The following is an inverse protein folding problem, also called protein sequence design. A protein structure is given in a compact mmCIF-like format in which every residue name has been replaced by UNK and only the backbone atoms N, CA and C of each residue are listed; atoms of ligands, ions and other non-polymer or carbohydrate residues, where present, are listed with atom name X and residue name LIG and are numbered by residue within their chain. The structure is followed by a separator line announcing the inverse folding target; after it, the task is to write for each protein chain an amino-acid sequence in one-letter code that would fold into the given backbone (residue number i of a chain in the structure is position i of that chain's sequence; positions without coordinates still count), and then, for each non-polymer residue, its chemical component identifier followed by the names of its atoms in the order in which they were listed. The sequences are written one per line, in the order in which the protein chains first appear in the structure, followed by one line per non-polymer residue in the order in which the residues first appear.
data_IF_694881298080
#
_entry.id   IF_694881298080
#
_cell.length_a   1.000
_cell.length_b   1.000
_cell.length_c   1.000
_cell.angle_alpha   90.00
_cell.angle_beta   90.00
_cell.angle_gamma   90.00
#
_symmetry.space_group_name_H-M   'P 1'
#
loop_
_entity.id
_entity.type
_entity.pdbx_description
1 polymer ?
#
# COMPACT_ATOMS: atom_id res chain seq x y z
N UNK A 1 17.08 -1.26 46.15
CA UNK A 1 16.12 -2.04 45.25
C UNK A 1 15.01 -1.53 45.11
N UNK A 2 13.93 -1.78 45.71
CA UNK A 2 12.22 -1.37 45.67
C UNK A 2 11.81 -0.12 45.14
N UNK A 3 13.07 1.04 45.25
CA UNK A 3 12.87 2.49 44.78
C UNK A 3 13.25 2.22 43.00
N UNK A 4 14.22 1.65 42.78
CA UNK A 4 14.81 1.14 41.37
C UNK A 4 13.71 0.92 40.55
N UNK A 5 13.08 -0.39 41.18
CA UNK A 5 12.00 -1.03 40.53
C UNK A 5 10.69 0.09 39.62
N UNK A 6 10.77 0.77 40.95
CA UNK A 6 9.27 2.06 41.20
C UNK A 6 10.04 2.78 39.59
N UNK A 7 11.10 3.46 39.90
CA UNK A 7 11.48 4.26 38.97
C UNK A 7 11.47 3.76 37.28
N UNK A 8 12.09 2.29 37.33
CA UNK A 8 12.00 1.52 35.88
C UNK A 8 10.85 1.24 35.76
N UNK A 9 9.91 1.01 36.21
CA UNK A 9 8.47 0.66 35.92
C UNK A 9 7.35 2.13 35.32
N UNK A 10 8.21 3.04 36.04
CA UNK A 10 7.37 4.40 35.96
C UNK A 10 8.44 5.02 34.27
N UNK A 11 9.33 4.46 33.89
CA UNK A 11 10.08 5.45 32.98
C UNK A 11 8.99 4.06 31.43
N UNK A 12 9.31 2.85 31.88
CA UNK A 12 8.35 1.78 30.60
C UNK A 12 7.01 2.99 30.72
N UNK A 13 6.25 2.98 31.20
CA UNK A 13 4.96 3.35 31.86
C UNK A 13 4.97 5.21 30.87
N UNK A 14 6.09 5.43 31.27
CA UNK A 14 5.80 7.51 30.47
C UNK A 14 6.26 6.80 29.40
N UNK A 15 7.36 5.75 28.43
CA UNK A 15 7.92 5.58 27.08
C UNK A 15 6.63 4.58 26.62
N UNK A 16 5.52 4.07 27.09
CA UNK A 16 4.60 3.24 26.55
C UNK A 16 3.83 4.48 26.00
N UNK A 17 3.33 5.20 27.33
CA UNK A 17 2.22 6.53 26.99
C UNK A 17 3.01 7.09 25.81
N UNK A 18 4.51 7.69 25.48
CA UNK A 18 5.00 8.79 24.62
C UNK A 18 4.64 7.77 23.51
N UNK A 19 4.25 6.65 23.45
CA UNK A 19 4.18 5.69 21.81
C UNK A 19 2.98 5.97 21.25
N UNK A 20 2.02 5.90 22.37
CA UNK A 20 0.85 6.06 21.89
C UNK A 20 0.28 7.31 21.77
N UNK A 21 1.01 8.17 22.58
CA UNK A 21 0.34 9.50 22.37
C UNK A 21 0.58 10.29 21.22
N UNK A 22 1.99 10.21 21.19
CA UNK A 22 2.82 11.20 19.97
C UNK A 22 2.33 11.07 18.86
N UNK A 23 1.99 9.92 18.27
CA UNK A 23 1.47 9.99 16.36
C UNK A 23 0.06 10.57 16.45
N UNK A 24 -0.59 11.36 17.33
CA UNK A 24 -1.37 11.76 17.75
C UNK A 24 -1.27 13.22 17.30
N UNK A 25 0.32 13.92 17.74
CA UNK A 25 0.22 15.21 17.53
C UNK A 25 1.02 15.43 16.22
N UNK A 26 1.39 14.25 15.18
CA UNK A 26 1.89 14.44 13.93
C UNK A 26 0.83 14.58 13.14
N UNK A 27 1.59 15.74 12.45
CA UNK A 27 0.35 16.33 11.28
C UNK A 27 0.62 15.59 10.12
N UNK A 28 0.09 14.46 9.99
CA UNK A 28 0.54 13.54 9.13
C UNK A 28 0.19 13.94 7.59
N UNK A 29 -0.67 15.06 7.15
CA UNK A 29 -1.50 15.77 6.31
C UNK A 29 -0.25 16.39 5.61
N UNK A 30 0.99 17.18 6.12
CA UNK A 30 2.22 17.40 5.50
C UNK A 30 3.10 16.57 4.18
N UNK A 31 3.03 15.12 4.79
CA UNK A 31 3.45 14.03 3.71
C UNK A 31 2.49 13.47 2.61
N UNK A 32 1.34 14.10 2.61
CA UNK A 32 0.29 13.95 1.31
C UNK A 32 1.15 14.22 -0.06
N UNK A 33 1.77 15.18 -0.05
CA UNK A 33 2.34 15.60 -1.40
C UNK A 33 3.52 14.76 -1.93
N UNK A 34 4.48 14.48 -0.71
CA UNK A 34 5.43 13.33 -0.68
C UNK A 34 4.75 12.05 -1.19
N UNK A 35 4.26 11.52 -0.51
CA UNK A 35 3.03 10.24 -0.78
C UNK A 35 3.35 10.25 -2.22
N UNK A 36 2.44 11.66 -2.62
CA UNK A 36 1.77 11.51 -4.14
C UNK A 36 2.49 11.50 -5.01
N UNK A 37 3.54 12.37 -4.79
CA UNK A 37 5.20 12.04 -6.12
C UNK A 37 5.84 10.87 -5.82
N UNK A 38 5.91 9.94 -4.67
CA UNK A 38 6.23 8.67 -4.73
C UNK A 38 5.22 7.83 -5.36
N UNK A 39 3.96 8.02 -5.45
CA UNK A 39 2.84 6.92 -6.22
C UNK A 39 2.81 7.10 -7.50
N UNK A 40 3.34 8.61 -7.67
CA UNK A 40 3.26 8.84 -9.26
C UNK A 40 4.84 8.72 -10.16
N UNK A 41 5.93 8.86 -9.34
CA UNK A 41 6.96 8.08 -10.06
C UNK A 41 7.05 6.68 -10.13
N UNK A 42 6.40 5.58 -9.47
CA UNK A 42 6.24 4.36 -9.24
C UNK A 42 5.26 4.04 -10.66
N UNK A 43 3.80 4.71 -10.74
CA UNK A 43 2.65 4.62 -11.33
C UNK A 43 2.28 5.25 -12.29
N UNK A 44 3.52 6.70 -12.49
CA UNK A 44 3.01 7.20 -14.08
C UNK A 44 1.90 8.41 -13.58
N UNK A 45 1.20 7.95 -12.67
CA UNK A 45 0.01 9.05 -12.87
C UNK A 45 -0.11 9.90 -11.18
N UNK A 46 -1.16 10.44 -11.08
CA UNK A 46 -1.66 11.27 -10.11
C UNK A 46 -2.25 10.87 -9.02
N UNK A 47 -1.99 10.61 -7.93
CA UNK A 47 -2.71 10.16 -6.92
C UNK A 47 -2.90 11.18 -5.83
N UNK A 48 -3.93 12.14 -5.04
CA UNK A 48 -4.59 13.35 -4.55
C UNK A 48 -5.16 12.63 -3.36
N UNK A 49 -5.03 12.59 -2.61
CA UNK A 49 -5.79 12.55 -1.30
C UNK A 49 -6.39 14.05 -0.79
N UNK A 50 -7.40 14.02 -0.57
CA UNK A 50 -8.30 15.31 -0.77
C UNK A 50 -8.61 15.69 0.97
N UNK A 51 -8.54 14.22 1.90
CA UNK A 51 -9.09 14.58 3.24
C UNK A 51 -8.28 14.27 3.85
N UNK A 52 -8.04 14.02 5.05
CA UNK A 52 -7.59 13.79 6.08
C UNK A 52 -6.33 12.64 6.24
N UNK A 53 -5.58 12.21 6.68
CA UNK A 53 -4.20 10.97 6.87
C UNK A 53 -4.45 10.84 8.14
N UNK A 54 -4.44 9.49 8.91
CA UNK A 54 -4.51 9.35 10.10
C UNK A 54 -3.79 8.17 10.34
N UNK A 55 -3.30 8.16 11.96
CA UNK A 55 -2.31 7.11 12.40
C UNK A 55 -3.02 6.49 13.22
N UNK A 56 -3.87 4.99 13.33
CA UNK A 56 -4.26 4.71 14.39
C UNK A 56 -3.34 3.48 14.52
N UNK A 57 -3.39 3.28 16.36
CA UNK A 57 -1.69 2.50 16.62
C UNK A 57 -2.69 1.68 17.31
N UNK A 58 -3.75 1.47 17.69
CA UNK A 58 -4.72 0.58 18.83
C UNK A 58 -6.07 0.45 17.95
N UNK A 59 -6.66 -0.78 18.27
CA UNK A 59 -5.86 -1.57 18.56
C UNK A 59 -4.90 -3.03 17.62
N UNK A 60 -4.86 -2.30 15.93
CA UNK A 60 -3.62 -2.64 15.42
C UNK A 60 -3.01 -1.51 14.71
N UNK A 61 -1.62 -1.08 14.41
CA UNK A 61 -1.40 -0.27 13.86
C UNK A 61 -1.61 0.00 12.59
N UNK A 62 -2.48 1.09 11.71
CA UNK A 62 -3.59 1.59 10.95
C UNK A 62 -2.99 2.81 10.02
N UNK A 63 -2.82 2.90 8.88
CA UNK A 63 -3.02 4.45 8.11
C UNK A 63 -4.32 4.24 7.52
N UNK A 64 -5.03 5.55 7.69
CA UNK A 64 -6.28 5.72 7.18
C UNK A 64 -5.80 7.11 6.37
N UNK A 65 -6.47 7.03 5.01
CA UNK A 65 -5.98 8.38 4.03
C UNK A 65 -7.69 8.53 3.36
N UNK A 66 -8.43 9.74 3.72
CA UNK A 66 -9.72 10.06 3.22
C UNK A 66 -9.49 10.79 1.45
N UNK A 67 -10.74 10.67 1.38
CA UNK A 67 -11.19 11.12 -0.20
C UNK A 67 -9.92 10.77 -0.96
N UNK A 68 -9.88 9.68 -1.63
CA UNK A 68 -8.74 9.40 -2.30
C UNK A 68 -8.93 9.10 -3.65
N UNK A 69 -8.12 9.94 -4.41
CA UNK A 69 -8.27 9.72 -6.04
C UNK A 69 -7.05 8.95 -6.98
N UNK A 70 -7.46 8.15 -7.81
CA UNK A 70 -5.95 7.73 -8.29
C UNK A 70 -6.64 8.24 -9.99
N UNK A 71 -5.50 9.21 -10.20
CA UNK A 71 -6.07 9.39 -12.40
C UNK A 71 -5.96 8.37 -13.08
N UNK A 72 -6.90 8.33 -13.98
CA UNK A 72 -6.85 7.45 -15.36
C UNK A 72 -5.54 7.46 -16.27
N UNK A 73 -5.50 6.77 -17.35
CA UNK A 73 -5.04 6.51 -17.89
C UNK A 73 -4.80 7.64 -18.86
N UNK A 74 -4.33 8.38 -20.04
CA UNK A 74 -4.85 9.31 -20.75
C UNK A 74 -5.47 8.61 -22.07
N UNK A 75 -6.33 9.43 -22.40
CA UNK A 75 -7.50 8.89 -23.46
C UNK A 75 -8.35 8.06 -22.69
N UNK A 76 -8.19 8.23 -21.49
CA UNK A 76 -9.55 7.58 -20.58
C UNK A 76 -10.86 8.18 -20.98
N UNK A 77 -11.91 7.33 -20.77
CA UNK A 77 -13.43 8.21 -20.36
C UNK A 77 -13.60 9.37 -19.58
N UNK A 78 -13.21 8.88 -18.32
CA UNK A 78 -13.23 9.31 -16.57
C UNK A 78 -11.40 9.96 -16.64
N UNK A 79 -11.85 11.11 -15.72
CA UNK A 79 -10.56 12.00 -15.02
C UNK A 79 -9.65 10.87 -14.60
N UNK A 80 -10.76 9.98 -13.52
CA UNK A 80 -10.11 9.50 -12.50
C UNK A 80 -10.82 7.91 -13.02
N UNK A 81 -9.32 6.98 -12.53
CA UNK A 81 -9.59 5.76 -12.38
C UNK A 81 -10.36 4.67 -11.09
N UNK A 82 -9.81 5.61 -10.30
CA UNK A 82 -10.08 5.04 -8.83
C UNK A 82 -10.76 6.00 -8.23
N UNK A 83 -11.69 6.40 -7.40
CA UNK A 83 -12.18 6.85 -6.45
C UNK A 83 -12.47 6.45 -4.77
N UNK A 84 -12.11 6.66 -4.09
CA UNK A 84 -12.10 5.79 -2.95
C UNK A 84 -12.77 7.25 -1.34
N UNK A 85 -13.84 6.63 -0.43
CA UNK A 85 -14.56 7.54 0.40
C UNK A 85 -13.05 7.80 1.57
N UNK A 86 -12.62 6.46 1.25
CA UNK A 86 -11.71 6.26 2.60
C UNK A 86 -10.98 5.17 1.97
N UNK A 87 -9.72 4.76 2.70
CA UNK A 87 -8.66 3.69 2.50
C UNK A 87 -7.81 3.71 3.79
N UNK A 88 -7.88 2.43 4.52
CA UNK A 88 -7.25 2.37 5.47
C UNK A 88 -6.45 0.32 5.31
N UNK A 89 -5.28 1.03 5.40
CA UNK A 89 -4.31 -0.06 5.31
C UNK A 89 -3.80 -0.39 6.75
N UNK A 90 -3.81 -1.79 6.89
CA UNK A 90 -2.98 -2.28 8.11
C UNK A 90 -2.16 -3.14 8.37
N UNK A 91 -1.17 -2.78 9.06
CA UNK A 91 0.03 -3.13 9.02
C UNK A 91 0.82 -4.11 10.65
N UNK A 92 1.13 -5.07 10.25
CA UNK A 92 1.53 -6.13 11.56
C UNK A 92 2.50 -5.69 12.68
N UNK A 93 2.26 -5.62 13.61
CA UNK A 93 3.15 -4.88 15.04
C UNK A 93 4.31 -5.19 14.84
N UNK A 94 4.35 -6.71 14.89
CA UNK A 94 5.69 -7.49 14.68
C UNK A 94 6.79 -7.15 13.96
N UNK A 95 6.69 -7.82 12.80
CA UNK A 95 7.78 -7.04 11.89
C UNK A 95 7.78 -5.66 11.92
N UNK A 96 7.13 -5.35 11.97
CA UNK A 96 7.19 -3.28 11.67
C UNK A 96 8.02 -2.86 12.93
N UNK A 97 8.10 -4.13 14.11
CA UNK A 97 9.47 -3.91 14.98
C UNK A 97 10.73 -4.08 14.95
N UNK A 98 10.67 -4.75 13.42
CA UNK A 98 12.02 -5.06 12.35
C UNK A 98 12.38 -4.53 11.94
N UNK A 99 11.58 -3.69 11.69
CA UNK A 99 12.05 -2.49 10.02
C UNK A 99 11.30 -3.24 9.31
N UNK A 100 10.25 -3.88 9.20
CA UNK A 100 9.70 -4.61 7.85
C UNK A 100 8.21 -3.70 7.69
N UNK A 101 8.04 -3.91 7.03
CA UNK A 101 6.31 -3.57 6.27
C UNK A 101 5.60 -4.96 5.76
N UNK A 102 4.63 -5.20 7.19
CA UNK A 102 3.57 -6.38 6.31
C UNK A 102 2.29 -5.76 6.43
N UNK A 103 1.59 -5.53 5.36
CA UNK A 103 0.15 -5.60 5.44
C UNK A 103 -0.51 -6.67 5.55
N UNK A 104 -1.38 -6.69 6.29
CA UNK A 104 -2.27 -7.48 7.10
C UNK A 104 -3.62 -7.43 6.69
N UNK A 105 -4.13 -6.06 6.01
CA UNK A 105 -5.43 -6.14 5.73
C UNK A 105 -5.59 -4.51 4.85
N UNK A 106 -6.56 -4.49 3.81
CA UNK A 106 -6.71 -3.33 2.91
C UNK A 106 -8.50 -3.16 3.14
N UNK A 107 -8.57 -1.62 3.51
CA UNK A 107 -10.15 -1.79 3.32
C UNK A 107 -10.32 -0.66 2.46
N UNK A 108 -11.09 -0.57 2.05
CA UNK A 108 -11.60 0.11 1.11
C UNK A 108 -13.33 0.37 1.02
N UNK A 109 -13.45 1.58 1.30
CA UNK A 109 -14.82 1.99 1.63
C UNK A 109 -15.46 3.57 0.52
N UNK A 110 -16.49 2.96 0.19
CA UNK A 110 -17.09 3.75 -1.08
C UNK A 110 -16.36 3.68 -2.35
N UNK A 111 -15.73 2.89 -2.43
CA UNK A 111 -14.83 2.72 -3.97
C UNK A 111 -15.55 2.81 -5.11
N UNK A 112 -15.35 3.62 -5.74
CA UNK A 112 -15.61 3.58 -7.71
C UNK A 112 -14.35 3.41 -8.18
N UNK A 113 -14.59 2.12 -9.17
CA UNK A 113 -13.58 1.73 -10.17
C UNK A 113 -14.09 1.95 -11.67
N UNK A 114 -13.41 2.43 -12.26
CA UNK A 114 -13.39 2.91 -13.61
C UNK A 114 -12.33 2.09 -14.42
N UNK A 115 -12.68 0.68 -14.72
CA UNK A 115 -11.89 -0.35 -16.39
C UNK A 115 -12.47 -0.17 -17.28
N UNK A 116 -11.83 0.06 -18.60
CA UNK A 116 -11.83 0.50 -19.51
C UNK A 116 -10.93 0.16 -20.89
N UNK A 117 -11.11 -0.12 -21.61
CA UNK A 117 -9.85 -0.47 -22.81
C UNK A 117 -10.05 0.61 -23.35
N UNK A 118 -9.23 1.65 -23.80
CA UNK A 118 -8.79 2.64 -24.46
C UNK A 118 -8.63 2.62 -26.24
N UNK A 119 -8.83 3.52 -26.70
CA UNK A 119 -9.36 3.52 -28.35
C UNK A 119 -8.08 2.77 -28.79
N UNK A 120 -7.01 3.34 -28.56
CA UNK A 120 -5.62 2.59 -28.65
C UNK A 120 -4.90 0.92 -28.44
N UNK A 121 -6.27 0.43 -27.40
CA UNK A 121 -6.13 -0.86 -27.26
C UNK A 121 -5.43 -1.04 -25.62
N UNK A 122 -5.22 0.23 -25.23
CA UNK A 122 -4.15 -0.22 -23.67
C UNK A 122 -5.61 -0.32 -22.74
N UNK A 123 -5.17 -1.02 -21.75
CA UNK A 123 -6.16 -1.21 -20.83
C UNK A 123 -6.09 -0.33 -19.61
N UNK A 124 -6.43 0.41 -18.93
CA UNK A 124 -6.32 1.26 -18.03
C UNK A 124 -5.62 1.22 -16.52
N UNK A 125 -5.83 -0.47 -16.17
CA UNK A 125 -5.68 -0.82 -15.06
C UNK A 125 -3.59 -1.43 -15.68
N UNK A 126 -2.78 -1.33 -16.17
CA UNK A 126 -1.90 -1.28 -17.08
C UNK A 126 -0.68 -0.65 -16.58
N UNK A 127 -0.26 -0.04 -15.48
CA UNK A 127 0.74 0.77 -14.94
C UNK A 127 1.84 0.34 -15.77
N UNK A 128 2.28 1.29 -16.77
CA UNK A 128 3.23 0.98 -17.64
C UNK A 128 4.88 1.15 -17.04
N UNK A 129 4.91 2.16 -16.07
CA UNK A 129 6.35 1.79 -15.28
C UNK A 129 6.52 0.88 -14.08
N UNK A 130 5.33 0.33 -14.00
CA UNK A 130 5.37 -1.20 -13.11
C UNK A 130 5.93 -2.47 -13.80
N UNK A 131 6.00 -2.32 -15.21
CA UNK A 131 7.17 -2.60 -16.17
C UNK A 131 8.87 -2.98 -15.90
N UNK A 132 9.06 -3.51 -14.64
CA UNK A 132 10.49 -2.95 -14.54
C UNK A 132 10.98 -4.06 -15.30
N UNK A 133 12.06 -3.61 -16.22
CA UNK A 133 12.54 -4.19 -17.16
C UNK A 133 13.11 -5.36 -17.16
N UNK A 134 12.90 -6.47 -15.80
CA UNK A 134 12.61 -7.48 -15.56
C UNK A 134 11.33 -8.69 -15.92
N UNK A 135 10.96 -7.81 -17.50
CA UNK A 135 10.08 -8.60 -18.22
C UNK A 135 11.13 -9.55 -18.59
N UNK A 136 11.33 -10.93 -17.60
CA UNK A 136 11.84 -12.41 -18.00
C UNK A 136 10.33 -12.75 -19.29
N UNK A 137 11.68 -12.62 -20.13
CA UNK A 137 11.29 -12.78 -21.76
C UNK A 137 10.38 -14.34 -21.60
N UNK A 138 8.98 -14.42 -21.29
CA UNK A 138 7.95 -14.76 -21.47
C UNK A 138 8.52 -16.05 -21.96
N UNK A 139 7.64 -17.38 -21.32
CA UNK A 139 7.67 -18.77 -21.49
C UNK A 139 6.94 -18.27 -22.99
N UNK A 140 7.51 -18.53 -24.07
CA UNK A 140 7.33 -18.82 -25.77
C UNK A 140 7.57 -20.27 -24.86
N UNK A 141 6.06 -21.05 -25.06
CA UNK A 141 5.73 -22.39 -25.07
C UNK A 141 6.30 -22.54 -26.83
N UNK A 142 7.64 -22.87 -26.99
CA UNK A 142 8.04 -23.83 -28.14
C UNK A 142 6.61 -25.53 -28.38
N UNK A 143 6.04 -24.91 -29.05
CA UNK A 143 4.88 -26.07 -29.49
C UNK A 143 5.46 -27.29 -30.59
N UNK A 144 6.84 -27.35 -30.91
CA UNK A 144 7.93 -27.72 -31.51
C UNK A 144 8.08 -29.04 -30.99
N UNK A 145 8.40 -28.98 -29.75
CA UNK A 145 9.07 -30.16 -28.56
C UNK A 145 8.54 -30.39 -27.17
N UNK A 146 7.44 -30.83 -27.29
CA UNK A 146 6.69 -30.95 -25.71
C UNK A 146 7.38 -31.67 -24.39
N UNK A 147 8.92 -31.43 -24.35
CA UNK A 147 9.83 -31.45 -22.90
C UNK A 147 9.21 -30.32 -22.10
N UNK A 148 9.19 -30.67 -20.41
CA UNK A 148 9.48 -29.86 -19.37
C UNK A 148 10.15 -29.17 -19.19
N UNK A 149 10.99 -28.17 -19.64
CA UNK A 149 12.49 -27.90 -19.04
C UNK A 149 12.14 -27.71 -17.36
N UNK A 150 12.46 -28.39 -16.76
CA UNK A 150 12.92 -28.21 -14.94
C UNK A 150 14.65 -27.49 -14.80
N UNK A 151 13.77 -25.88 -14.78
CA UNK A 151 14.70 -24.58 -14.53
C UNK A 151 14.47 -24.14 -12.93
N UNK A 152 14.99 -24.51 -11.98
CA UNK A 152 14.86 -24.08 -10.12
C UNK A 152 15.42 -22.90 -10.48
N UNK A 153 14.57 -21.63 -11.33
CA UNK A 153 14.75 -20.33 -10.62
C UNK A 153 14.43 -20.55 -9.49
N UNK A 154 14.87 -19.96 -8.61
CA UNK A 154 14.76 -19.40 -7.34
C UNK A 154 14.44 -17.48 -8.02
N UNK A 155 12.81 -17.45 -8.00
CA UNK A 155 11.77 -16.23 -7.88
C UNK A 155 12.42 -15.53 -6.75
N UNK A 156 13.99 -14.45 -7.07
CA UNK A 156 13.79 -13.49 -5.94
C UNK A 156 12.70 -13.04 -5.60
N UNK A 157 11.72 -12.93 -5.04
CA UNK A 157 10.44 -12.39 -4.37
C UNK A 157 10.72 -11.57 -4.01
N UNK A 158 10.99 -10.06 -4.82
CA UNK A 158 10.60 -8.60 -4.16
C UNK A 158 9.93 -9.22 -3.00
N UNK A 159 9.57 -7.48 -1.67
CA UNK A 159 8.62 -7.76 -0.91
C UNK A 159 7.19 -8.34 -1.03
N UNK A 160 7.43 -9.52 -0.82
CA UNK A 160 5.50 -10.38 -0.93
C UNK A 160 5.08 -9.63 0.23
N UNK A 161 4.07 -8.60 -0.66
CA UNK A 161 2.43 -8.27 -0.15
C UNK A 161 1.78 -9.16 0.44
N UNK A 162 2.10 -9.96 1.77
CA UNK A 162 1.23 -10.82 1.91
C UNK A 162 0.19 -10.11 2.64
N UNK A 163 -0.62 -10.06 1.72
CA UNK A 163 -2.45 -9.54 2.14
C UNK A 163 -3.26 -10.93 2.89
N UNK A 164 -3.60 -10.76 3.78
CA UNK A 164 -4.62 -11.31 4.68
C UNK A 164 -5.51 -11.46 4.69
N UNK A 165 -6.34 -9.85 4.14
CA UNK A 165 -7.55 -9.66 4.24
C UNK A 165 -7.83 -8.35 3.73
N UNK A 166 -8.58 -8.37 2.31
CA UNK A 166 -9.22 -7.70 1.75
C UNK A 166 -10.78 -7.25 1.56
N UNK A 167 -11.04 -6.42 2.71
CA UNK A 167 -12.54 -5.83 2.48
C UNK A 167 -13.07 -4.57 1.76
N UNK A 168 -14.06 -4.27 0.99
CA UNK A 168 -15.07 -3.30 0.79
C UNK A 168 -15.96 -3.65 1.24
N UNK A 169 -16.33 -1.77 1.70
CA UNK A 169 -17.27 -1.18 2.07
C UNK A 169 -18.65 -0.70 1.55
N UNK A 170 -19.70 -0.62 1.34
CA UNK A 170 -20.26 0.09 0.17
C UNK A 170 -19.90 0.47 -1.15
N UNK A 171 -19.35 -0.90 -1.91
CA UNK A 171 -19.18 -1.23 -3.36
C UNK A 171 -20.37 -1.27 -3.93
#
# INVERSE_FOLDING_TARGET
MRKLLIGFFVLIVVAVAGILIVPGFIDWNTYKTEIATQIKSITGRDLVIGGDIQIAIFPAPAVVANDVTFANAPGGSEDQMVRLGSLEVNVALGPLMSGDIQVTKVRLVDPVVVLEVLADGRQNWVLEELKTDDAVSGNTIDLATGDPVSGDTEISAGPALQLDNFEIVNG
#
